data_IF_784667446765
#
_entry.id   IF_784667446765
#
_cell.length_a   1.000
_cell.length_b   1.000
_cell.length_c   1.000
_cell.angle_alpha   90.00
_cell.angle_beta   90.00
_cell.angle_gamma   90.00
#
_symmetry.space_group_name_H-M   'P 1'
#
loop_
_entity.id
_entity.type
_entity.pdbx_description
1 polymer ?
#
# COMPACT_ATOMS: atom_id res chain seq x y z
N UNK A 1 25.84 60.84 10.21
CA UNK A 1 25.35 59.74 8.97
C UNK A 1 25.47 58.23 9.80
N UNK A 2 24.76 57.71 10.22
CA UNK A 2 24.28 56.47 10.67
C UNK A 2 23.59 55.55 10.21
N UNK A 3 23.73 54.55 9.17
CA UNK A 3 22.61 53.90 8.25
C UNK A 3 22.17 52.70 8.90
N UNK A 4 20.23 53.06 8.75
CA UNK A 4 19.22 52.31 9.12
C UNK A 4 19.37 50.94 8.43
N UNK A 5 19.56 49.99 8.55
CA UNK A 5 19.50 48.44 8.02
C UNK A 5 17.79 47.64 8.26
N UNK A 6 17.08 47.84 7.71
CA UNK A 6 15.28 47.85 6.96
C UNK A 6 15.89 45.69 6.82
N UNK A 7 15.13 45.14 7.91
CA UNK A 7 15.63 43.88 7.34
C UNK A 7 13.84 43.18 7.31
N UNK A 8 14.85 42.82 5.35
CA UNK A 8 13.62 42.04 4.93
C UNK A 8 13.25 40.54 5.32
N UNK A 9 11.98 40.41 5.94
CA UNK A 9 11.40 39.08 6.54
C UNK A 9 10.44 38.42 4.94
N UNK A 10 11.31 37.69 4.84
CA UNK A 10 10.37 36.61 3.45
C UNK A 10 9.71 35.69 4.10
N UNK A 11 8.04 35.82 4.01
CA UNK A 11 7.41 34.70 4.33
C UNK A 11 7.35 34.01 3.00
N UNK A 12 8.07 32.57 3.81
CA UNK A 12 7.66 31.33 2.60
C UNK A 12 6.34 30.76 3.00
N UNK A 13 5.42 31.39 1.84
CA UNK A 13 4.38 30.09 1.80
C UNK A 13 4.11 29.26 1.45
N UNK A 14 4.16 28.02 2.16
CA UNK A 14 4.30 26.50 2.28
C UNK A 14 3.48 26.52 0.35
N UNK A 15 3.74 25.90 -0.69
CA UNK A 15 2.93 25.35 -2.06
C UNK A 15 1.93 24.01 -1.71
N UNK A 16 1.43 23.62 -0.98
CA UNK A 16 0.56 22.04 -1.29
C UNK A 16 0.97 21.85 -2.54
N UNK A 17 1.60 21.49 -3.14
CA UNK A 17 1.57 20.38 -4.06
C UNK A 17 0.69 19.30 -4.74
N UNK A 18 -0.40 19.61 -5.21
CA UNK A 18 -1.55 18.69 -5.73
C UNK A 18 -0.50 17.62 -6.35
N UNK A 19 -0.75 16.36 -6.19
CA UNK A 19 -0.14 14.94 -6.89
C UNK A 19 -0.77 14.63 -7.93
N UNK A 20 -0.75 14.16 -9.05
CA UNK A 20 -0.66 13.55 -10.49
C UNK A 20 -0.49 11.78 -9.94
N UNK A 21 -1.04 11.09 -9.86
CA UNK A 21 -1.57 9.83 -10.26
C UNK A 21 -0.61 9.56 -11.19
N UNK A 22 0.78 8.99 -11.13
CA UNK A 22 1.63 8.28 -12.46
C UNK A 22 1.45 6.84 -12.54
N UNK A 23 0.42 6.25 -13.25
CA UNK A 23 0.06 5.07 -13.95
C UNK A 23 1.11 4.88 -14.67
N UNK A 24 2.32 3.91 -14.28
CA UNK A 24 3.15 3.14 -15.18
C UNK A 24 2.20 1.77 -15.52
N UNK A 25 1.61 2.44 -17.22
CA UNK A 25 0.83 0.96 -17.86
C UNK A 25 1.44 0.09 -18.51
N UNK A 26 1.61 -1.10 -17.73
CA UNK A 26 2.84 -1.99 -18.29
C UNK A 26 2.06 -2.89 -19.55
N UNK A 27 3.22 -2.97 -20.38
CA UNK A 27 2.61 -3.22 -22.05
C UNK A 27 1.25 -4.16 -22.06
N UNK A 28 0.27 -3.79 -22.44
CA UNK A 28 -1.05 -4.85 -23.30
C UNK A 28 -1.72 -4.38 -24.00
N UNK A 29 -2.29 -3.97 -25.18
CA UNK A 29 -2.87 -3.02 -26.01
C UNK A 29 -3.83 -3.92 -26.45
N UNK A 30 -5.20 -3.03 -25.83
CA UNK A 30 -6.60 -2.47 -26.41
C UNK A 30 -6.75 -1.76 -25.46
N UNK A 31 -6.92 -0.72 -25.93
CA UNK A 31 -8.31 0.64 -25.60
C UNK A 31 -9.09 0.52 -24.24
N UNK A 32 -8.25 1.26 -23.78
CA UNK A 32 -9.54 2.28 -22.97
C UNK A 32 -8.43 2.73 -22.02
N UNK A 33 -8.78 4.50 -22.70
CA UNK A 33 -7.95 5.42 -21.40
C UNK A 33 -9.05 5.56 -20.00
N UNK A 34 -8.30 4.68 -19.07
CA UNK A 34 -8.83 5.27 -17.87
C UNK A 34 -8.02 6.24 -17.37
N UNK A 35 -8.67 7.74 -16.85
CA UNK A 35 -8.12 8.57 -16.21
C UNK A 35 -8.19 7.91 -14.95
N UNK A 36 -6.84 7.79 -14.33
CA UNK A 36 -6.59 7.55 -12.91
C UNK A 36 -7.62 8.74 -11.94
N UNK A 37 -8.49 8.61 -11.47
CA UNK A 37 -9.32 8.67 -10.76
C UNK A 37 -8.54 8.87 -8.89
N UNK A 38 -8.68 9.86 -8.47
CA UNK A 38 -8.36 9.68 -6.95
C UNK A 38 -8.89 8.66 -6.49
N UNK A 39 -8.37 7.51 -5.89
CA UNK A 39 -9.08 6.35 -4.72
C UNK A 39 -10.01 7.28 -3.95
N UNK A 40 -10.27 8.63 -3.04
CA UNK A 40 -11.07 9.58 -2.33
C UNK A 40 -12.26 9.18 -3.16
N UNK A 41 -12.03 9.80 -4.39
CA UNK A 41 -13.58 9.92 -5.30
C UNK A 41 -14.14 8.69 -6.07
N UNK A 42 -12.91 7.70 -6.26
CA UNK A 42 -13.49 6.80 -7.12
C UNK A 42 -13.50 5.71 -6.20
N UNK A 43 -13.25 5.60 -5.24
CA UNK A 43 -13.51 4.53 -4.19
C UNK A 43 -12.61 3.10 -4.16
N UNK A 44 -11.75 3.34 -5.29
CA UNK A 44 -11.11 2.18 -5.68
C UNK A 44 -9.39 2.50 -5.73
N UNK A 45 -8.87 1.19 -5.61
CA UNK A 45 -7.07 1.10 -5.03
C UNK A 45 -7.19 0.50 -6.25
N UNK A 46 -6.13 0.65 -7.56
CA UNK A 46 -5.37 -0.23 -7.96
C UNK A 46 -3.90 0.38 -8.38
N UNK A 47 -3.78 -0.60 -9.08
CA UNK A 47 -2.66 -0.61 -9.74
C UNK A 47 -1.14 0.05 -8.73
N UNK A 48 -0.71 1.47 -9.07
CA UNK A 48 0.37 1.76 -8.49
C UNK A 48 0.29 2.73 -7.39
N UNK A 49 0.42 3.14 -6.41
CA UNK A 49 0.88 4.22 -5.24
C UNK A 49 2.03 4.73 -5.43
N UNK A 50 2.69 5.57 -6.04
CA UNK A 50 3.82 5.98 -6.37
C UNK A 50 4.33 7.41 -5.32
N UNK A 51 3.23 7.92 -4.49
CA UNK A 51 3.15 9.37 -4.10
C UNK A 51 2.52 8.74 -3.03
N UNK A 52 2.80 9.60 -1.74
CA UNK A 52 2.18 9.43 -0.29
C UNK A 52 0.31 10.00 -0.61
N UNK A 53 -0.59 8.82 0.07
CA UNK A 53 -1.83 8.62 0.03
C UNK A 53 -2.61 8.22 1.26
N UNK A 54 -3.53 9.69 1.55
CA UNK A 54 -4.82 9.43 2.53
C UNK A 54 -5.97 9.08 1.90
N UNK A 55 -6.40 7.71 2.35
CA UNK A 55 -8.03 7.54 2.22
C UNK A 55 -8.76 7.94 3.74
N UNK A 56 -9.52 8.45 3.07
CA UNK A 56 -10.28 9.50 3.91
C UNK A 56 -11.26 8.16 4.70
N UNK A 57 -12.05 8.16 5.75
CA UNK A 57 -12.32 6.84 5.95
C UNK A 57 -14.00 6.54 5.42
N UNK A 58 -13.46 5.49 4.62
CA UNK A 58 -14.81 4.77 3.88
C UNK A 58 -14.88 3.52 3.20
N UNK A 59 -15.43 3.24 2.35
CA UNK A 59 -15.55 1.69 1.86
C UNK A 59 -14.64 1.85 0.47
N UNK A 60 -13.76 1.07 0.44
CA UNK A 60 -12.99 1.02 -0.78
C UNK A 60 -12.66 -0.49 -1.42
N UNK A 61 -12.29 -0.28 -3.13
CA UNK A 61 -12.47 -1.42 -3.38
C UNK A 61 -10.98 -2.19 -3.61
N UNK A 62 -10.19 -3.18 -3.30
CA UNK A 62 -8.94 -3.46 -3.83
C UNK A 62 -8.74 -4.19 -5.18
N UNK A 63 -8.47 -3.23 -6.03
CA UNK A 63 -8.83 -4.21 -7.33
C UNK A 63 -7.15 -5.11 -7.89
N UNK A 64 -7.14 -5.93 -8.20
CA UNK A 64 -5.81 -6.55 -8.30
C UNK A 64 -4.98 -5.82 -7.64
N UNK A 65 -3.19 -6.38 -8.27
CA UNK A 65 -1.72 -5.70 -6.90
C UNK A 65 -2.15 -4.76 -7.19
N UNK A 66 -2.07 -4.17 -5.91
CA UNK A 66 -1.40 -2.82 -5.40
C UNK A 66 -0.60 -2.46 -4.91
N UNK A 67 0.55 -1.86 -5.79
CA UNK A 67 1.80 -1.32 -4.93
C UNK A 67 1.87 -0.22 -4.20
N UNK A 68 2.18 -0.28 -3.35
CA UNK A 68 2.64 1.27 -2.21
C UNK A 68 3.90 1.07 -2.65
N UNK A 69 4.91 1.70 -3.63
CA UNK A 69 6.42 1.93 -3.77
C UNK A 69 7.16 3.12 -4.19
N UNK A 70 8.23 3.41 -4.44
CA UNK A 70 8.85 5.06 -4.09
C UNK A 70 9.05 5.57 -3.29
N UNK A 71 8.89 5.13 -2.09
CA UNK A 71 9.07 5.20 -0.81
C UNK A 71 7.75 5.99 -0.08
N UNK A 72 6.63 5.62 -1.15
CA UNK A 72 5.13 6.33 -0.99
C UNK A 72 5.07 5.53 0.79
N UNK A 73 3.81 6.45 1.11
CA UNK A 73 2.92 6.08 2.87
C UNK A 73 1.68 6.08 2.06
N UNK A 74 0.94 4.88 2.35
CA UNK A 74 -0.36 4.77 2.00
C UNK A 74 -1.13 5.01 3.47
N UNK A 75 -1.78 6.03 3.90
CA UNK A 75 -2.42 5.79 5.12
C UNK A 75 -3.74 5.43 5.19
N UNK A 76 -4.35 4.74 5.50
CA UNK A 76 -5.75 4.80 6.26
C UNK A 76 -6.46 5.25 6.98
N UNK A 77 -7.37 5.81 7.13
CA UNK A 77 -8.24 6.50 8.08
C UNK A 77 -8.85 5.18 9.35
N UNK A 78 -8.86 5.41 9.82
CA UNK A 78 -9.71 4.25 11.41
C UNK A 78 -11.20 4.46 11.03
N UNK A 79 -11.92 3.14 11.17
CA UNK A 79 -13.08 2.88 10.48
C UNK A 79 -13.43 2.34 9.12
N UNK A 80 -12.28 2.52 8.46
CA UNK A 80 -12.48 2.47 6.64
C UNK A 80 -12.50 0.91 6.72
N UNK A 81 -13.01 0.43 5.35
CA UNK A 81 -13.59 -1.05 5.02
C UNK A 81 -13.33 -1.29 3.90
N UNK A 82 -11.86 -1.69 3.82
CA UNK A 82 -11.20 -2.36 2.43
C UNK A 82 -11.69 -3.55 1.87
N UNK A 83 -12.21 -3.45 0.92
CA UNK A 83 -12.80 -5.23 0.46
C UNK A 83 -12.02 -5.18 -1.14
N UNK A 84 -11.27 -6.49 -1.33
CA UNK A 84 -11.09 -6.91 -2.60
C UNK A 84 -12.12 -6.59 -3.77
N UNK A 85 -11.83 -6.51 -5.08
CA UNK A 85 -12.38 -7.09 -6.25
C UNK A 85 -13.07 -8.43 -6.16
N UNK A 86 -13.77 -8.82 -6.81
CA UNK A 86 -14.56 -10.42 -6.94
C UNK A 86 -13.71 -11.11 -8.10
N UNK A 87 -13.91 -10.48 -8.95
CA UNK A 87 -13.05 -11.01 -10.50
C UNK A 87 -11.64 -10.15 -10.52
N UNK A 88 -11.07 -9.03 -10.03
CA UNK A 88 -9.82 -9.00 -9.99
C UNK A 88 -9.07 -9.29 -8.59
N UNK A 89 -8.93 -10.14 -7.98
CA UNK A 89 -8.83 -10.41 -6.48
C UNK A 89 -7.40 -9.46 -6.29
N UNK A 90 -7.71 -8.84 -5.14
CA UNK A 90 -6.71 -7.78 -4.44
C UNK A 90 -5.73 -8.67 -3.69
N UNK A 91 -4.33 -7.86 -3.72
CA UNK A 91 -3.81 -8.00 -2.49
C UNK A 91 -2.82 -6.33 -2.72
N UNK A 92 -2.44 -5.80 -1.29
CA UNK A 92 -1.38 -5.09 -1.13
C UNK A 92 -0.49 -5.15 -0.48
N UNK A 93 0.49 -4.50 -1.53
CA UNK A 93 2.05 -4.65 -1.40
C UNK A 93 2.47 -3.79 -1.22
N UNK A 94 3.51 -3.68 0.23
CA UNK A 94 3.99 -1.98 0.35
C UNK A 94 5.75 -2.76 0.18
N UNK A 95 6.13 -2.47 -0.75
CA UNK A 95 7.63 -2.86 -1.49
C UNK A 95 8.75 -1.87 -0.16
N UNK A 96 10.18 -2.20 -0.52
CA UNK A 96 11.05 -1.80 0.25
C UNK A 96 11.27 -0.07 0.09
N UNK A 97 11.05 0.17 1.07
CA UNK A 97 11.24 1.74 1.85
C UNK A 97 9.66 2.33 1.72
N UNK A 98 8.86 1.60 0.88
CA UNK A 98 6.96 2.44 1.18
C UNK A 98 6.45 1.89 2.42
N UNK A 99 5.82 2.80 2.94
CA UNK A 99 4.96 2.28 4.38
C UNK A 99 3.27 2.29 4.65
N UNK A 100 3.18 1.58 5.38
CA UNK A 100 1.20 1.84 5.34
C UNK A 100 1.23 1.84 6.92
N UNK A 101 0.34 2.73 7.25
CA UNK A 101 -0.39 3.20 8.09
C UNK A 101 -1.75 3.49 8.55
N UNK A 102 -2.05 2.17 8.83
CA UNK A 102 -3.59 1.51 9.44
C UNK A 102 -3.41 1.55 10.78
N UNK A 103 -3.92 2.39 11.40
CA UNK A 103 -3.73 2.92 12.63
C UNK A 103 -5.53 2.91 13.29
N UNK A 104 -6.09 2.03 13.35
CA UNK A 104 -7.79 1.76 13.60
C UNK A 104 -7.87 1.94 14.88
N UNK A 105 -9.14 1.73 16.09
CA UNK A 105 -8.87 1.79 17.27
C UNK A 105 -9.71 0.61 17.32
N UNK A 106 -10.39 0.30 18.62
CA UNK A 106 -11.00 -0.78 19.29
C UNK A 106 -12.62 -0.54 18.86
N UNK A 107 -13.07 0.78 18.93
CA UNK A 107 -14.18 0.65 17.97
C UNK A 107 -14.29 1.10 16.87
N UNK A 108 -13.62 1.80 16.10
CA UNK A 108 -13.34 1.88 14.84
C UNK A 108 -12.33 1.45 13.94
N UNK A 109 -12.17 0.22 13.97
CA UNK A 109 -11.22 -1.04 13.25
C UNK A 109 -10.99 -1.06 11.51
N UNK A 110 -9.78 -0.85 11.14
CA UNK A 110 -9.73 -0.47 9.94
C UNK A 110 -9.87 -2.39 9.14
N UNK A 111 -10.79 -2.64 8.33
CA UNK A 111 -10.82 -4.06 8.16
C UNK A 111 -10.92 -4.07 6.58
N UNK A 112 -9.96 -5.28 6.41
CA UNK A 112 -9.39 -5.82 4.65
C UNK A 112 -10.44 -7.58 5.16
N UNK A 113 -11.24 -7.36 3.60
CA UNK A 113 -12.42 -8.22 3.61
C UNK A 113 -12.46 -8.36 2.22
N UNK A 114 -12.83 -10.02 2.24
CA UNK A 114 -13.72 -10.05 0.71
C UNK A 114 -14.88 -8.82 0.06
N UNK A 115 -14.48 -9.03 -1.17
CA UNK A 115 -15.29 -8.21 -1.87
C UNK A 115 -16.89 -9.19 -1.94
N UNK A 116 -17.14 -10.26 -1.79
CA UNK A 116 -18.03 -11.06 -1.93
C UNK A 116 -19.26 -10.32 -0.70
N UNK A 117 -20.40 -10.68 -1.28
CA UNK A 117 -21.76 -10.88 0.22
C UNK A 117 -21.11 -11.18 1.28
N UNK A 118 -22.00 -11.13 2.57
CA UNK A 118 -22.04 -12.12 3.71
C UNK A 118 -22.74 -12.73 3.15
N UNK A 119 -21.91 -14.14 3.88
CA UNK A 119 -22.66 -15.38 3.54
C UNK A 119 -22.19 -16.04 2.71
N UNK A 120 -21.58 -15.38 1.77
CA UNK A 120 -20.88 -16.17 0.06
C UNK A 120 -18.95 -15.96 0.26
N UNK A 121 -18.51 -15.55 1.44
CA UNK A 121 -17.39 -15.28 1.94
C UNK A 121 -16.27 -16.58 2.06
N UNK A 122 -15.17 -16.70 1.97
CA UNK A 122 -14.29 -17.78 2.30
C UNK A 122 -12.83 -17.54 1.60
N UNK A 123 -11.90 -18.57 2.46
CA UNK A 123 -10.83 -18.20 2.46
C UNK A 123 -10.13 -18.01 1.11
N UNK A 124 -8.94 -17.63 1.01
CA UNK A 124 -8.78 -17.04 -0.57
C UNK A 124 -9.50 -16.13 -1.57
N UNK A 125 -10.56 -15.42 -0.86
CA UNK A 125 -11.13 -14.56 -1.37
C UNK A 125 -9.88 -13.13 -2.08
N UNK A 126 -9.45 -13.02 -1.45
CA UNK A 126 -8.26 -12.05 -2.22
C UNK A 126 -6.77 -12.30 -1.39
N UNK A 127 -5.77 -12.10 -1.73
CA UNK A 127 -4.15 -12.09 -1.64
C UNK A 127 -4.04 -11.95 0.06
N UNK A 128 -4.03 -10.62 0.74
CA UNK A 128 -3.39 -10.25 1.60
C UNK A 128 -2.47 -9.15 1.87
N UNK A 129 -2.15 -9.05 2.89
CA UNK A 129 -1.34 -7.91 2.78
C UNK A 129 0.40 -8.26 2.47
N UNK A 130 1.34 -7.49 2.34
CA UNK A 130 2.60 -8.01 2.14
C UNK A 130 3.60 -6.53 2.25
N UNK A 131 4.09 -6.92 3.39
CA UNK A 131 5.27 -5.22 3.53
C UNK A 131 6.61 -5.98 3.60
N UNK A 132 7.22 -5.41 2.44
CA UNK A 132 8.55 -5.66 2.29
C UNK A 132 9.57 -4.93 2.72
N UNK A 133 10.36 -4.80 3.65
CA UNK A 133 11.00 -3.95 4.32
C UNK A 133 12.78 -4.25 4.00
N UNK A 134 13.57 -3.19 4.52
CA UNK A 134 15.11 -3.38 4.06
C UNK A 134 15.70 -4.07 5.37
N UNK A 135 15.12 -4.49 6.42
CA UNK A 135 15.70 -4.90 7.71
C UNK A 135 16.66 -6.56 7.23
N UNK A 136 18.02 -6.59 7.74
CA UNK A 136 19.03 -7.86 7.72
C UNK A 136 17.71 -8.83 7.16
N UNK A 137 18.01 -9.64 6.86
CA UNK A 137 17.65 -11.52 6.71
C UNK A 137 18.76 -12.49 7.24
N UNK A 138 17.82 -13.91 7.20
CA UNK A 138 19.63 -14.49 6.90
C UNK A 138 19.72 -15.20 5.52
N UNK A 139 19.33 -13.97 4.21
CA UNK A 139 19.23 -14.52 2.85
C UNK A 139 20.67 -13.44 2.51
N UNK A 140 21.20 -13.63 0.95
CA UNK A 140 22.08 -12.59 1.12
C UNK A 140 21.28 -11.42 -0.06
N UNK A 141 22.13 -10.53 0.09
CA UNK A 141 21.16 -9.23 -0.19
C UNK A 141 21.80 -8.79 -1.81
N UNK A 142 23.04 -9.53 -2.44
CA UNK A 142 22.70 -9.51 -3.36
C UNK A 142 23.40 -10.89 -4.29
N UNK A 143 21.98 -11.60 -5.55
CA UNK A 143 20.87 -10.29 -5.43
C UNK A 143 19.87 -10.39 -4.05
N UNK A 144 19.26 -9.50 -3.87
CA UNK A 144 18.02 -9.41 -2.79
C UNK A 144 16.81 -10.70 -2.97
N UNK A 145 16.83 -11.14 -1.80
CA UNK A 145 15.90 -12.46 -1.79
C UNK A 145 14.38 -11.90 -2.07
N UNK A 146 13.94 -12.52 -3.20
CA UNK A 146 12.54 -12.08 -3.70
C UNK A 146 11.42 -12.82 -3.22
N UNK A 147 10.27 -12.04 -2.20
CA UNK A 147 8.78 -12.72 -1.95
C UNK A 147 8.34 -13.53 -3.15
N UNK A 148 7.63 -14.62 -2.43
CA UNK A 148 6.89 -15.97 -2.85
C UNK A 148 5.37 -14.83 -3.36
N UNK A 149 4.85 -16.10 -3.62
CA UNK A 149 3.11 -15.53 -4.26
C UNK A 149 3.30 -14.85 -5.54
N UNK A 150 4.31 -15.16 -6.15
CA UNK A 150 3.56 -14.94 -8.07
C UNK A 150 3.64 -13.18 -7.90
N UNK A 151 4.28 -12.31 -6.78
CA UNK A 151 4.43 -10.86 -6.26
C UNK A 151 5.81 -10.31 -6.94
N UNK A 152 7.16 -11.42 -6.57
CA UNK A 152 8.39 -11.18 -7.68
C UNK A 152 9.08 -9.97 -7.36
N UNK A 153 8.54 -9.17 -5.71
CA UNK A 153 9.41 -8.27 -5.28
C UNK A 153 10.79 -8.37 -4.54
N UNK A 154 11.27 -7.81 -4.45
CA UNK A 154 12.83 -7.78 -3.69
C UNK A 154 12.72 -6.88 -2.09
N UNK A 155 12.78 -8.20 -1.04
CA UNK A 155 12.40 -7.53 0.31
C UNK A 155 13.82 -7.78 0.93
N UNK A 156 14.19 -6.97 2.14
CA UNK A 156 15.42 -7.34 2.75
C UNK A 156 16.87 -6.11 2.50
N UNK A 157 17.51 -5.90 3.44
CA UNK A 157 18.70 -5.22 3.11
C UNK A 157 19.74 -5.25 4.40
N UNK A 158 20.09 -4.08 4.75
CA UNK A 158 21.27 -3.63 5.82
C UNK A 158 20.55 -2.52 6.60
N UNK A 159 19.71 -2.25 6.70
CA UNK A 159 18.68 -0.99 7.61
C UNK A 159 18.05 -1.75 8.55
N UNK A 160 19.02 -1.79 10.07
CA UNK A 160 18.43 -2.52 11.13
C UNK A 160 17.47 -1.88 11.62
N UNK A 161 17.36 -0.51 11.06
CA UNK A 161 16.02 -0.02 11.80
C UNK A 161 15.34 0.63 10.70
N UNK A 162 14.82 -0.43 9.96
CA UNK A 162 13.43 -0.24 8.96
C UNK A 162 12.17 -0.40 9.53
N UNK A 163 11.76 0.98 9.12
CA UNK A 163 10.25 0.69 9.53
C UNK A 163 9.19 0.87 8.27
N UNK A 164 8.43 -0.24 7.97
CA UNK A 164 7.81 -0.39 6.76
C UNK A 164 5.83 0.05 7.30
N UNK A 165 6.02 0.48 8.11
CA UNK A 165 4.41 1.25 8.81
C UNK A 165 3.91 0.26 10.19
N UNK A 166 2.51 1.29 10.22
CA UNK A 166 2.08 0.68 11.27
C UNK A 166 0.50 -0.42 10.85
N UNK A 167 0.30 -1.30 11.44
CA UNK A 167 -0.63 -2.21 11.25
C UNK A 167 -1.32 -1.50 13.25
N UNK A 168 -2.68 -1.27 13.25
CA UNK A 168 -2.82 -1.34 14.86
C UNK A 168 -4.53 -1.64 14.74
N UNK A 169 -5.63 -2.42 15.51
CA UNK A 169 -6.51 -2.32 15.03
C UNK A 169 -7.11 -2.69 13.85
N UNK A 170 -6.19 -3.43 13.14
CA UNK A 170 -6.33 -4.04 11.83
C UNK A 170 -6.77 -5.65 12.18
N UNK A 171 -8.40 -5.56 11.27
CA UNK A 171 -8.76 -6.54 10.77
C UNK A 171 -8.42 -7.89 9.49
N UNK A 172 -7.98 -9.07 9.08
CA UNK A 172 -7.83 -9.44 7.64
C UNK A 172 -8.58 -10.03 7.51
N UNK A 173 -9.40 -10.57 7.18
CA UNK A 173 -10.23 -11.90 6.80
C UNK A 173 -10.22 -12.39 5.01
N UNK A 174 -10.51 -13.70 5.58
CA UNK A 174 -10.87 -14.16 4.32
C UNK A 174 -9.46 -14.14 2.85
N UNK A 175 -8.49 -13.65 3.71
CA UNK A 175 -7.43 -13.56 2.59
C UNK A 175 -6.75 -14.81 2.83
N UNK A 176 -5.65 -15.08 1.97
CA UNK A 176 -4.83 -16.50 1.82
C UNK A 176 -4.87 -16.48 0.52
N UNK A 177 -4.34 -16.49 -0.63
CA UNK A 177 -4.04 -17.19 -1.68
C UNK A 177 -3.21 -17.99 -2.73
N UNK A 178 -3.32 -19.33 -2.86
CA UNK A 178 -2.23 -19.90 -3.65
C UNK A 178 -1.66 -19.15 -5.26
N UNK A 179 -1.10 -18.38 -4.94
CA UNK A 179 -0.43 -18.05 -6.35
C UNK A 179 -0.08 -19.50 -7.09
N UNK A 180 0.98 -20.09 -6.41
CA UNK A 180 1.42 -21.59 -7.05
C UNK A 180 0.99 -22.79 -6.14
N UNK A 181 1.20 -23.42 -6.62
CA UNK A 181 1.46 -24.62 -5.57
C UNK A 181 2.32 -24.28 -4.62
N UNK A 182 2.32 -24.52 -3.22
CA UNK A 182 3.65 -24.00 -2.16
C UNK A 182 4.44 -22.61 -2.24
N UNK A 183 3.46 -21.63 -2.95
CA UNK A 183 3.45 -20.18 -3.26
C UNK A 183 2.51 -19.60 -2.71
N UNK A 184 1.87 -19.32 -1.42
CA UNK A 184 0.71 -18.33 -1.23
C UNK A 184 1.25 -16.94 -0.91
N UNK A 185 0.47 -16.14 -1.14
CA UNK A 185 0.39 -15.21 -0.96
C UNK A 185 -0.71 -14.79 0.91
N UNK A 186 -0.13 -15.34 1.83
CA UNK A 186 -0.38 -15.14 3.26
C UNK A 186 -1.37 -13.85 4.17
N UNK A 187 -2.91 -14.07 4.58
CA UNK A 187 -3.04 -13.19 5.22
C UNK A 187 -2.33 -11.84 5.14
N UNK A 188 -1.07 -11.98 6.34
CA UNK A 188 -0.24 -10.99 6.54
C UNK A 188 1.33 -11.34 6.22
N UNK A 189 1.75 -10.87 5.67
CA UNK A 189 2.88 -11.31 5.29
C UNK A 189 4.27 -10.25 5.22
N UNK A 190 5.03 -10.55 5.97
CA UNK A 190 6.23 -9.83 6.30
C UNK A 190 8.07 -10.36 5.58
N UNK A 191 8.39 -9.36 4.69
CA UNK A 191 9.63 -9.92 4.37
C UNK A 191 10.80 -8.92 4.71
N UNK A 192 11.45 -8.96 6.10
CA UNK A 192 12.45 -7.86 6.25
C UNK A 192 12.23 -6.73 6.88
N UNK A 193 11.09 -6.67 7.03
CA UNK A 193 10.82 -5.70 8.39
C UNK A 193 11.34 -5.70 9.67
N UNK A 194 12.04 -4.75 10.08
CA UNK A 194 12.77 -4.35 11.55
C UNK A 194 13.07 -3.15 12.01
#
# INVERSE_FOLDING_TARGET
MKFLKQGLVVALSALSLTACIKVDIGDDVTGGGGTGTDPNESKVLSGTVDANLTLAKGTYTLKGYVYVNNGATLTIAAGSVIKSDVTEKGALIVERGAKLIAEGTASEPIIFTSGKASGERVQGDWGGIILLGKAPTNRPTSPAPIIEGGVNRPYGGTETADNSGTLKYVRIEFSGVAAEPGSEINGLTCGGVG
#
